data_IF_639772837713
#
_entry.id   IF_639772837713
#
_cell.length_a   1.000
_cell.length_b   1.000
_cell.length_c   1.000
_cell.angle_alpha   90.00
_cell.angle_beta   90.00
_cell.angle_gamma   90.00
#
_symmetry.space_group_name_H-M   'P 1'
#
loop_
_entity.id
_entity.type
_entity.pdbx_description
1 polymer ?
#
# COMPACT_ATOMS: atom_id res chain seq x y z
N UNK A 1 11.04 4.92 -21.15
CA UNK A 1 9.51 4.23 -21.04
C UNK A 1 9.63 3.32 -21.24
N UNK A 2 9.48 2.19 -20.11
CA UNK A 2 9.62 0.41 -19.86
C UNK A 2 10.87 0.20 -19.18
N UNK A 3 11.51 1.44 -19.21
CA UNK A 3 13.14 0.81 -17.96
C UNK A 3 12.51 0.46 -16.21
N UNK A 4 10.83 0.99 -15.89
CA UNK A 4 10.61 0.25 -14.73
C UNK A 4 10.21 -0.79 -14.02
N UNK A 5 9.75 -1.92 -15.06
CA UNK A 5 9.67 -3.49 -15.20
C UNK A 5 10.66 -3.69 -14.67
N UNK A 6 11.89 -3.79 -15.57
CA UNK A 6 13.29 -4.21 -14.89
C UNK A 6 13.68 -3.97 -13.60
N UNK A 7 13.93 -2.50 -13.24
CA UNK A 7 14.01 -2.06 -11.69
C UNK A 7 13.23 -2.60 -10.90
N UNK A 8 11.87 -2.90 -10.57
CA UNK A 8 11.06 -3.38 -9.98
C UNK A 8 10.97 -5.05 -9.71
N UNK A 9 11.48 -5.53 -10.76
CA UNK A 9 11.95 -7.30 -11.13
C UNK A 9 13.23 -7.34 -9.96
N UNK A 10 14.14 -6.23 -10.28
CA UNK A 10 15.57 -6.55 -9.43
C UNK A 10 15.07 -6.35 -8.02
N UNK A 11 14.53 -5.38 -7.99
CA UNK A 11 13.93 -5.27 -6.08
C UNK A 11 13.36 -5.73 -6.10
N UNK A 12 13.01 -6.71 -6.71
CA UNK A 12 11.66 -7.91 -5.98
C UNK A 12 12.80 -8.73 -5.75
N UNK A 13 13.63 -8.97 -6.54
CA UNK A 13 14.64 -10.48 -6.03
C UNK A 13 15.32 -10.27 -5.00
N UNK A 14 16.08 -8.75 -4.82
CA UNK A 14 16.54 -8.52 -3.94
C UNK A 14 15.90 -9.16 -2.51
N UNK A 15 14.83 -8.38 -2.76
CA UNK A 15 13.67 -9.00 -1.90
C UNK A 15 13.36 -10.24 -1.21
N UNK A 16 13.66 -11.34 -1.98
CA UNK A 16 13.34 -12.39 -2.00
C UNK A 16 14.21 -13.04 -0.76
N UNK A 17 15.65 -12.37 -0.66
CA UNK A 17 16.75 -13.18 0.39
C UNK A 17 15.96 -12.73 2.07
N UNK A 18 15.72 -11.52 1.91
CA UNK A 18 15.38 -10.99 3.30
C UNK A 18 14.00 -11.83 3.98
N UNK A 19 12.51 -11.62 2.57
CA UNK A 19 11.35 -12.12 2.92
C UNK A 19 11.98 -14.11 3.12
N UNK A 20 12.78 -14.71 2.27
CA UNK A 20 12.51 -16.10 2.67
C UNK A 20 13.92 -16.21 4.06
N UNK A 21 14.41 -15.22 4.61
CA UNK A 21 15.28 -15.15 5.86
C UNK A 21 14.30 -15.27 7.24
N UNK A 22 12.99 -14.44 7.45
CA UNK A 22 12.14 -13.73 7.74
C UNK A 22 11.00 -15.16 7.51
N UNK A 23 10.92 -16.09 6.60
CA UNK A 23 10.45 -17.02 6.76
C UNK A 23 10.85 -18.53 7.36
N UNK A 24 12.47 -18.23 7.12
CA UNK A 24 13.21 -19.14 8.21
C UNK A 24 13.18 -19.21 9.51
N UNK A 25 13.39 -18.14 10.18
CA UNK A 25 13.18 -17.49 11.38
C UNK A 25 11.73 -17.96 11.84
N UNK A 26 11.46 -19.13 12.05
CA UNK A 26 10.22 -19.72 12.57
C UNK A 26 9.84 -19.07 13.90
N UNK A 27 8.87 -17.57 13.64
CA UNK A 27 8.59 -16.80 14.51
C UNK A 27 7.03 -17.25 14.45
N UNK A 28 6.31 -17.92 14.94
CA UNK A 28 4.99 -18.15 15.13
C UNK A 28 4.19 -17.35 14.27
N UNK A 29 3.92 -18.01 12.96
CA UNK A 29 3.24 -17.02 11.79
C UNK A 29 2.03 -17.05 11.66
N UNK A 30 1.49 -17.62 12.70
CA UNK A 30 -0.14 -17.06 13.03
C UNK A 30 -0.06 -16.16 14.04
N UNK A 31 0.95 -15.78 14.77
CA UNK A 31 0.48 -14.57 16.10
C UNK A 31 1.20 -12.83 14.90
N UNK A 32 2.22 -13.46 13.79
CA UNK A 32 2.84 -12.47 13.16
C UNK A 32 1.99 -12.16 12.20
N UNK A 33 1.57 -12.66 11.45
CA UNK A 33 0.04 -12.61 10.64
C UNK A 33 -0.65 -12.49 11.17
N UNK A 34 -1.69 -12.37 12.14
CA UNK A 34 -2.18 -11.93 13.01
C UNK A 34 -2.21 -10.68 13.14
N UNK A 35 -1.05 -10.04 13.78
CA UNK A 35 -0.69 -8.68 13.84
C UNK A 35 -0.93 -7.81 12.24
N UNK A 36 -0.26 -8.55 11.27
CA UNK A 36 0.34 -7.73 10.39
C UNK A 36 -1.62 -7.61 9.99
N UNK A 37 -2.21 -8.91 9.70
CA UNK A 37 -4.00 -8.40 9.37
C UNK A 37 -4.50 -7.34 9.95
N UNK A 38 -4.40 -7.31 11.18
CA UNK A 38 -4.99 -6.25 12.06
C UNK A 38 -4.40 -5.07 12.24
N UNK A 39 -3.12 -4.49 11.54
CA UNK A 39 -2.00 -3.36 10.88
C UNK A 39 -2.96 -2.77 9.47
N UNK A 40 -2.73 -3.93 8.68
CA UNK A 40 -3.34 -4.18 7.22
C UNK A 40 -5.10 -3.53 6.99
N UNK A 41 -5.89 -4.12 8.29
CA UNK A 41 -7.35 -3.40 8.56
C UNK A 41 -7.36 -2.35 8.90
N UNK A 42 -6.26 -1.92 9.83
CA UNK A 42 -6.25 -0.60 10.16
C UNK A 42 -6.30 0.51 9.10
N UNK A 43 -4.86 0.07 8.64
CA UNK A 43 -4.25 0.78 7.61
C UNK A 43 -5.15 1.01 5.78
N UNK A 44 -6.01 -0.17 5.61
CA UNK A 44 -6.81 0.09 4.75
C UNK A 44 -7.81 0.55 5.00
N UNK A 45 -8.51 0.55 6.41
CA UNK A 45 -9.47 1.31 6.81
C UNK A 45 -9.15 3.25 6.13
N UNK A 46 -8.20 3.02 7.20
CA UNK A 46 -7.44 4.60 6.75
C UNK A 46 -7.93 5.64 4.82
N UNK A 47 -7.10 4.31 4.96
CA UNK A 47 -6.58 4.48 3.37
C UNK A 47 -8.07 5.01 2.36
N UNK A 48 -8.72 3.92 2.65
CA UNK A 48 -10.39 3.98 1.91
C UNK A 48 -11.08 5.33 2.27
N UNK A 49 -10.87 5.77 3.77
CA UNK A 49 -11.48 7.07 4.26
C UNK A 49 -10.71 7.99 3.94
N UNK A 50 -9.57 8.28 3.76
CA UNK A 50 -8.83 9.41 2.77
C UNK A 50 -8.77 9.48 1.19
N UNK A 51 -9.01 8.33 0.67
CA UNK A 51 -9.86 8.45 -0.39
C UNK A 51 -10.88 8.81 -0.76
N UNK A 52 -11.87 8.34 0.05
CA UNK A 52 -13.44 8.89 -0.21
C UNK A 52 -13.37 10.25 0.17
N UNK A 53 -12.59 11.13 1.36
CA UNK A 53 -12.47 11.93 1.45
C UNK A 53 -12.21 12.91 0.27
N UNK A 54 -10.96 12.95 -0.21
CA UNK A 54 -10.43 13.37 -1.70
C UNK A 54 -11.28 12.77 -2.60
N UNK A 55 -12.26 12.15 -2.85
CA UNK A 55 -13.33 12.10 -4.10
C UNK A 55 -14.21 12.82 -3.62
N UNK A 56 -14.82 13.25 -2.31
CA UNK A 56 -15.70 13.90 -1.92
C UNK A 56 -14.90 15.81 -1.75
N UNK A 57 -13.76 15.54 -1.65
CA UNK A 57 -13.05 16.84 -1.25
C UNK A 57 -12.50 17.47 -2.73
N UNK A 58 -12.23 16.60 -3.45
CA UNK A 58 -11.20 16.78 -4.69
C UNK A 58 -11.93 16.66 -6.09
N UNK A 59 -13.33 15.70 -6.01
CA UNK A 59 -13.91 15.84 -6.83
C UNK A 59 -15.24 16.93 -6.66
N UNK A 60 -15.33 18.19 -5.76
CA UNK A 60 -16.36 19.06 -5.70
C UNK A 60 -15.55 20.06 -4.55
N UNK A 61 -14.49 20.96 -5.28
CA UNK A 61 -14.16 22.42 -5.20
C UNK A 61 -15.42 23.46 -5.89
N UNK A 62 -15.27 24.31 -5.37
CA UNK A 62 -16.48 25.86 -5.96
C UNK A 62 -15.56 25.52 -7.48
N UNK A 63 -14.49 25.30 -7.62
CA UNK A 63 -14.24 25.67 -9.29
C UNK A 63 -15.44 25.15 -10.40
N UNK A 64 -16.34 24.64 -9.97
CA UNK A 64 -17.22 24.63 -11.02
C UNK A 64 -18.11 25.93 -11.43
N UNK A 65 -17.36 26.93 -11.34
CA UNK A 65 -17.64 28.52 -11.64
C UNK A 65 -16.58 29.28 -11.66
N UNK A 66 -16.91 30.08 -13.03
CA UNK A 66 -16.16 30.85 -13.55
C UNK A 66 -14.14 30.40 -14.32
N UNK A 67 -14.15 30.29 -15.83
CA UNK A 67 -14.35 31.80 -16.37
C UNK A 67 -15.07 30.76 -17.77
N UNK A 68 -16.10 31.14 -18.71
CA UNK A 68 -15.49 32.23 -19.64
C UNK A 68 -14.88 31.84 -21.22
#
# INVERSE_FOLDING_TARGET
MNDNGFNALYLALMMILPVSALAARRLPIADVLKMALAWAAIFGVMFLLVMLWQDAFGGGGPAGGTSA
#
